data_IF_563203561914
#
_entry.id   IF_563203561914
#
_cell.length_a   1.000
_cell.length_b   1.000
_cell.length_c   1.000
_cell.angle_alpha   90.00
_cell.angle_beta   90.00
_cell.angle_gamma   90.00
#
_symmetry.space_group_name_H-M   'P 1'
#
loop_
_entity.id
_entity.type
_entity.pdbx_description
1 polymer ?
#
# COMPACT_ATOMS: atom_id res chain seq x y z
N UNK A 1 -30.41 -1.26 7.72
CA UNK A 1 -29.39 -1.17 9.53
C UNK A 1 -28.96 -3.02 10.10
N UNK A 2 -27.97 -3.56 9.98
CA UNK A 2 -27.67 -4.45 10.04
C UNK A 2 -27.14 -4.61 11.51
N UNK A 3 -27.60 -4.69 12.13
CA UNK A 3 -26.40 -4.58 14.13
C UNK A 3 -25.62 -6.32 13.72
N UNK A 4 -24.21 -5.49 13.57
CA UNK A 4 -23.40 -6.21 13.59
C UNK A 4 -23.17 -6.56 15.06
N UNK A 5 -23.46 -7.76 15.36
CA UNK A 5 -23.37 -8.49 16.50
C UNK A 5 -20.90 -8.65 16.55
N UNK A 6 -21.29 -7.89 17.66
CA UNK A 6 -19.34 -7.58 18.16
C UNK A 6 -19.10 -9.33 18.63
N UNK A 7 -18.91 -10.27 17.70
CA UNK A 7 -18.62 -11.11 17.83
C UNK A 7 -16.40 -11.01 18.30
N UNK A 8 -15.93 -10.74 19.36
CA UNK A 8 -14.62 -10.26 19.35
C UNK A 8 -14.14 -11.69 19.12
N UNK A 9 -13.69 -11.58 17.62
CA UNK A 9 -12.75 -12.62 17.61
C UNK A 9 -11.62 -12.16 17.94
N UNK A 10 -11.15 -13.63 18.89
CA UNK A 10 -10.24 -13.07 19.35
C UNK A 10 -8.66 -13.34 18.66
N UNK A 11 -8.11 -12.57 18.31
CA UNK A 11 -6.77 -12.12 17.46
C UNK A 11 -6.02 -13.18 18.05
N UNK A 12 -5.25 -14.18 17.22
CA UNK A 12 -4.68 -15.24 17.30
C UNK A 12 -3.19 -14.81 16.74
N UNK A 13 -2.26 -15.34 17.75
CA UNK A 13 -1.00 -14.88 18.20
C UNK A 13 -0.34 -15.82 17.10
N UNK A 14 0.38 -16.14 16.04
CA UNK A 14 1.43 -17.39 15.52
C UNK A 14 2.79 -16.86 15.50
N UNK A 15 3.30 -16.81 16.48
CA UNK A 15 4.59 -16.39 16.82
C UNK A 15 5.57 -17.44 17.02
N UNK A 16 4.87 -18.27 17.31
CA UNK A 16 6.05 -20.02 17.71
C UNK A 16 5.30 -20.89 16.75
N UNK A 17 3.75 -21.19 16.04
CA UNK A 17 3.80 -21.61 15.40
C UNK A 17 3.63 -21.21 13.89
N UNK A 18 4.19 -20.04 13.51
CA UNK A 18 4.50 -19.93 12.14
C UNK A 18 3.35 -20.06 11.29
N UNK A 19 3.54 -19.20 9.91
CA UNK A 19 2.51 -19.00 8.98
C UNK A 19 1.52 -20.60 8.88
N UNK A 20 2.51 -21.71 8.80
CA UNK A 20 1.86 -22.68 8.20
C UNK A 20 0.85 -23.45 8.84
N UNK A 21 1.18 -22.73 10.29
CA UNK A 21 0.11 -23.49 11.23
C UNK A 21 -1.41 -22.93 10.61
N UNK A 22 -2.09 -22.29 9.71
CA UNK A 22 -3.14 -21.42 8.96
C UNK A 22 -3.17 -21.53 7.68
N UNK A 23 -1.82 -21.80 6.79
CA UNK A 23 -1.69 -21.62 5.37
C UNK A 23 -2.99 -22.85 4.38
N UNK A 24 -3.33 -23.93 5.42
CA UNK A 24 -4.17 -24.73 4.57
C UNK A 24 -5.51 -24.31 4.66
N UNK A 25 -5.77 -22.91 5.50
CA UNK A 25 -7.37 -22.05 5.46
C UNK A 25 -6.92 -21.27 4.09
N UNK A 26 -6.20 -21.25 3.19
CA UNK A 26 -6.31 -20.03 2.46
C UNK A 26 -5.76 -20.74 0.62
N UNK A 27 -6.45 -19.90 -0.37
CA UNK A 27 -6.00 -19.99 -1.20
C UNK A 27 -5.34 -19.19 -1.66
N UNK A 28 -5.44 -17.80 -1.22
CA UNK A 28 -4.30 -16.29 -1.89
C UNK A 28 -4.03 -15.61 -0.83
N UNK A 29 -2.39 -15.31 -0.88
CA UNK A 29 -2.06 -14.28 0.31
C UNK A 29 -1.98 -12.75 -0.84
N UNK A 30 -1.94 -12.08 -0.30
CA UNK A 30 -1.85 -10.93 -0.27
C UNK A 30 -0.74 -10.06 1.00
N UNK A 31 0.79 -9.83 0.29
CA UNK A 31 1.95 -9.55 1.21
C UNK A 31 2.24 -8.41 0.81
N UNK A 32 2.39 -7.60 1.90
CA UNK A 32 2.97 -6.15 1.62
C UNK A 32 4.55 -6.37 1.66
N UNK A 33 4.89 -5.60 0.69
CA UNK A 33 6.34 -5.58 0.40
C UNK A 33 7.38 -4.77 1.76
N UNK A 34 6.75 -3.47 1.86
CA UNK A 34 8.05 -2.57 2.82
C UNK A 34 7.10 -3.10 4.31
N UNK A 35 8.28 -3.29 5.14
CA UNK A 35 8.10 -3.30 6.61
C UNK A 35 7.51 -5.29 6.77
N UNK A 36 7.57 -6.17 6.10
CA UNK A 36 7.07 -7.23 5.84
C UNK A 36 8.24 -8.15 5.28
N UNK A 37 8.48 -8.25 3.51
CA UNK A 37 9.98 -8.45 2.77
C UNK A 37 11.05 -8.23 2.71
N UNK A 38 10.81 -6.33 3.02
CA UNK A 38 12.32 -5.62 3.62
C UNK A 38 11.63 -4.33 4.14
N UNK A 39 12.83 -4.10 4.70
CA UNK A 39 12.86 -2.59 5.26
C UNK A 39 14.11 -1.12 4.82
N UNK A 40 13.45 -1.36 3.20
CA UNK A 40 13.96 -0.16 2.34
C UNK A 40 15.36 -0.67 1.99
N UNK A 41 16.45 -1.37 2.36
CA UNK A 41 17.47 -1.01 2.70
C UNK A 41 18.10 -2.65 2.53
N UNK A 42 17.54 -3.87 3.20
CA UNK A 42 17.40 -5.08 3.26
C UNK A 42 16.32 -6.04 2.51
N UNK A 43 16.66 -7.38 2.33
CA UNK A 43 15.41 -8.19 2.46
C UNK A 43 15.38 -9.21 4.45
N UNK A 44 14.30 -9.45 4.51
CA UNK A 44 14.00 -10.10 5.67
C UNK A 44 13.77 -11.41 5.54
N UNK A 45 15.13 -12.55 5.84
CA UNK A 45 15.35 -13.61 4.85
C UNK A 45 14.17 -14.45 5.50
N UNK A 46 13.64 -14.81 7.06
CA UNK A 46 12.62 -15.07 6.97
C UNK A 46 11.29 -14.93 6.13
N UNK A 47 10.97 -13.57 5.63
CA UNK A 47 9.82 -13.44 4.74
C UNK A 47 10.26 -14.39 3.42
N UNK A 48 11.44 -14.47 2.78
CA UNK A 48 11.70 -14.93 1.83
C UNK A 48 11.97 -16.71 1.79
N UNK A 49 12.56 -17.05 2.84
CA UNK A 49 11.36 -18.48 3.21
C UNK A 49 10.04 -18.61 3.45
N UNK A 50 9.20 -17.81 3.78
CA UNK A 50 7.85 -17.88 3.51
C UNK A 50 7.80 -17.98 1.83
N UNK A 51 7.66 -17.18 1.37
CA UNK A 51 7.71 -16.98 -0.36
C UNK A 51 7.94 -18.68 -0.88
N UNK A 52 9.38 -18.94 -0.60
CA UNK A 52 9.61 -19.76 -0.84
C UNK A 52 9.01 -21.24 -0.44
N UNK A 53 8.42 -20.91 1.11
CA UNK A 53 7.23 -21.99 1.34
C UNK A 53 6.15 -22.27 0.64
N UNK A 54 5.42 -21.24 0.61
CA UNK A 54 4.17 -21.09 -0.33
C UNK A 54 4.07 -21.54 -1.16
N UNK A 55 5.46 -21.13 -2.43
CA UNK A 55 5.22 -21.78 -3.93
C UNK A 55 5.51 -22.96 -3.70
N UNK A 56 6.28 -23.89 -2.85
CA UNK A 56 6.18 -25.53 -2.24
C UNK A 56 5.30 -26.00 -2.22
N UNK A 57 4.15 -25.37 -1.46
CA UNK A 57 2.85 -25.81 -0.92
C UNK A 57 1.72 -25.26 -2.50
N UNK A 58 2.13 -25.12 -3.30
CA UNK A 58 1.12 -24.56 -4.43
C UNK A 58 0.17 -23.51 -4.02
N UNK A 59 0.46 -22.53 -3.25
CA UNK A 59 -0.07 -21.47 -2.38
C UNK A 59 -0.08 -20.10 -3.88
N UNK A 60 -0.93 -19.66 -4.14
CA UNK A 60 -0.88 -18.25 -4.90
C UNK A 60 -0.91 -17.18 -3.93
N UNK A 61 0.10 -16.47 -4.31
CA UNK A 61 0.70 -15.20 -3.44
C UNK A 61 0.74 -13.95 -4.77
N UNK A 62 0.31 -12.80 -4.19
CA UNK A 62 0.86 -11.81 -4.55
C UNK A 62 1.53 -10.53 -3.74
N UNK A 63 2.66 -10.25 -4.01
CA UNK A 63 3.64 -9.25 -3.44
C UNK A 63 2.96 -7.52 -3.90
N UNK A 64 1.92 -7.02 -2.96
CA UNK A 64 1.14 -6.39 -3.19
C UNK A 64 1.49 -5.27 -2.39
N UNK A 65 1.95 -4.12 -2.85
CA UNK A 65 2.70 -2.70 -2.39
C UNK A 65 2.25 -1.20 -3.15
N UNK A 66 1.68 -0.49 -1.75
CA UNK A 66 1.79 0.66 -2.40
C UNK A 66 2.72 1.61 -2.85
N UNK A 67 3.50 0.77 -3.89
CA UNK A 67 4.90 1.56 -4.65
C UNK A 67 4.42 2.87 -5.54
N UNK A 68 4.52 3.97 -5.56
CA UNK A 68 3.43 4.77 -6.81
C UNK A 68 4.31 4.42 -8.73
N UNK A 69 5.14 3.08 -8.70
CA UNK A 69 5.63 2.78 -9.67
C UNK A 69 5.24 1.78 -10.70
N UNK A 70 5.64 1.59 -12.11
CA UNK A 70 5.11 0.67 -12.51
C UNK A 70 6.09 -1.22 -11.70
N UNK A 71 5.45 -1.88 -11.63
CA UNK A 71 5.72 -3.44 -11.92
C UNK A 71 7.24 -3.63 -11.74
N UNK A 72 7.82 -3.41 -12.86
CA UNK A 72 9.29 -3.33 -13.25
C UNK A 72 9.97 -3.03 -12.41
N UNK A 73 9.99 -1.26 -12.15
CA UNK A 73 10.78 -0.98 -11.16
C UNK A 73 10.81 -1.37 -9.80
N UNK A 74 9.85 -1.43 -9.56
CA UNK A 74 10.10 -2.77 -8.26
C UNK A 74 10.47 -3.78 -8.03
N UNK A 75 10.34 -4.67 -9.36
CA UNK A 75 10.93 -5.85 -9.41
C UNK A 75 12.32 -5.52 -9.41
N UNK A 76 12.92 -4.61 -10.15
CA UNK A 76 14.36 -4.11 -10.38
C UNK A 76 14.86 -4.12 -9.06
N UNK A 77 13.98 -3.39 -8.05
CA UNK A 77 14.72 -2.97 -7.04
C UNK A 77 14.92 -4.05 -6.02
N UNK A 78 13.88 -4.85 -6.11
CA UNK A 78 14.00 -6.27 -4.95
C UNK A 78 15.24 -6.99 -5.95
N UNK A 79 15.37 -7.37 -7.02
CA UNK A 79 16.35 -8.09 -7.51
C UNK A 79 17.83 -7.46 -7.10
N UNK A 80 18.36 -5.82 -7.46
CA UNK A 80 19.37 -5.41 -6.44
C UNK A 80 19.50 -5.69 -5.20
N UNK A 81 18.05 -5.68 -4.17
CA UNK A 81 17.88 -5.89 -2.83
C UNK A 81 18.75 -7.88 -2.82
N UNK A 82 18.66 -8.45 -3.95
CA UNK A 82 19.20 -9.57 -3.84
C UNK A 82 17.95 -10.69 -3.50
N UNK A 83 16.78 -10.23 -3.89
CA UNK A 83 15.55 -11.21 -4.49
C UNK A 83 16.06 -11.85 -5.85
N UNK A 84 15.89 -13.23 -6.01
CA UNK A 84 15.78 -14.11 -6.83
C UNK A 84 15.14 -14.79 -7.45
N UNK A 85 14.04 -15.08 -6.99
CA UNK A 85 12.18 -15.29 -7.29
C UNK A 85 11.52 -14.90 -7.00
N UNK A 86 9.99 -15.06 -7.31
CA UNK A 86 8.82 -14.65 -7.18
C UNK A 86 8.54 -12.95 -8.17
N UNK A 87 9.15 -12.86 -8.59
CA UNK A 87 9.26 -11.46 -9.81
C UNK A 87 7.68 -11.17 -10.21
N UNK A 88 7.21 -12.44 -11.01
CA UNK A 88 5.87 -12.62 -11.24
C UNK A 88 4.80 -12.17 -10.90
N UNK A 89 4.88 -12.26 -9.17
CA UNK A 89 3.90 -12.01 -8.22
C UNK A 89 3.92 -10.62 -7.93
N UNK A 90 4.50 -9.45 -7.95
CA UNK A 90 4.52 -8.09 -7.61
C UNK A 90 3.75 -7.75 -8.35
N UNK A 91 2.73 -6.65 -7.87
CA UNK A 91 1.26 -5.51 -8.02
C UNK A 91 1.49 -4.41 -7.75
N UNK A 92 1.64 -3.48 -8.16
CA UNK A 92 2.02 -2.36 -7.86
C UNK A 92 0.44 -1.05 -7.84
N UNK A 93 0.62 -0.47 -6.77
CA UNK A 93 -0.41 1.12 -6.81
C UNK A 93 0.05 1.67 -8.19
N UNK A 94 0.99 1.79 -8.25
CA UNK A 94 1.63 2.68 -9.78
C UNK A 94 1.25 1.85 -10.66
N UNK A 95 1.30 0.71 -10.88
CA UNK A 95 0.39 -0.22 -11.53
C UNK A 95 -0.99 -0.19 -12.19
N UNK A 96 -1.85 0.00 -10.65
CA UNK A 96 -3.30 -0.03 -10.83
C UNK A 96 -3.53 1.39 -11.38
N UNK A 97 -2.89 2.49 -11.19
CA UNK A 97 -3.01 3.68 -11.15
C UNK A 97 -2.44 3.87 -12.92
N UNK A 98 -1.47 3.62 -13.46
CA UNK A 98 -1.10 3.71 -15.06
C UNK A 98 -2.78 3.10 -15.87
N UNK A 99 -2.47 1.50 -15.86
CA UNK A 99 -3.80 1.57 -16.43
C UNK A 99 -5.02 2.33 -16.74
N UNK A 100 -5.35 2.98 -15.34
CA UNK A 100 -6.47 3.73 -15.41
C UNK A 100 -6.10 5.41 -15.67
N UNK A 101 -4.43 5.60 -15.72
CA UNK A 101 -4.12 6.77 -16.66
C UNK A 101 -4.53 6.70 -17.89
N UNK A 102 -3.89 5.59 -18.83
CA UNK A 102 -3.97 5.31 -20.06
C UNK A 102 -5.24 4.97 -20.59
N UNK A 103 -6.42 4.38 -19.72
CA UNK A 103 -7.69 3.97 -20.00
C UNK A 103 -8.72 5.35 -19.73
N UNK A 104 -8.45 6.00 -19.29
CA UNK A 104 -9.47 6.89 -18.92
C UNK A 104 -9.26 8.37 -19.16
N UNK A 105 -7.86 8.95 -19.11
CA UNK A 105 -7.39 10.08 -18.77
C UNK A 105 -6.18 10.43 -19.59
N UNK A 106 -6.10 9.42 -21.13
CA UNK A 106 -4.57 9.63 -21.63
C UNK A 106 -4.86 11.05 -22.50
N UNK A 107 -5.61 11.67 -22.32
CA UNK A 107 -5.79 12.79 -23.88
C UNK A 107 -5.94 14.19 -22.52
N UNK A 108 -6.21 14.03 -21.35
CA UNK A 108 -6.25 15.27 -20.32
C UNK A 108 -4.64 15.12 -19.93
N UNK A 109 -4.50 16.83 -19.66
CA UNK A 109 -3.34 17.19 -19.17
C UNK A 109 -3.51 17.18 -17.52
N UNK A 110 -1.98 16.81 -16.74
CA UNK A 110 -2.08 16.59 -15.69
C UNK A 110 -0.73 17.75 -15.20
N UNK A 111 -0.89 17.86 -13.65
CA UNK A 111 0.17 18.54 -13.34
C UNK A 111 0.35 17.36 -11.86
N UNK A 112 1.57 17.03 -12.29
CA UNK A 112 2.41 16.07 -11.59
C UNK A 112 2.65 16.70 -9.96
N UNK A 113 2.28 16.28 -8.91
CA UNK A 113 2.81 16.05 -7.65
C UNK A 113 3.80 15.00 -6.84
N UNK A 114 5.25 15.46 -7.14
CA UNK A 114 5.98 14.14 -6.46
C UNK A 114 7.47 14.38 -7.49
N UNK A 115 8.33 13.46 -6.75
CA UNK A 115 9.59 13.37 -7.08
C UNK A 115 10.21 13.49 -8.62
N UNK A 116 11.02 13.56 -9.27
CA UNK A 116 11.55 13.29 -10.49
C UNK A 116 11.77 11.60 -10.97
N UNK A 117 11.97 10.66 -9.72
CA UNK A 117 12.04 9.62 -9.76
C UNK A 117 11.08 9.29 -10.03
N UNK A 118 9.83 9.24 -10.13
CA UNK A 118 8.37 8.54 -10.10
C UNK A 118 7.88 8.40 -11.63
N UNK A 119 8.96 9.55 -12.61
CA UNK A 119 8.18 10.17 -13.67
C UNK A 119 7.78 8.62 -15.23
N UNK A 120 8.45 7.59 -14.46
CA UNK A 120 8.59 6.20 -14.90
C UNK A 120 7.13 5.96 -15.29
N UNK A 121 6.31 6.62 -14.21
CA UNK A 121 4.69 5.80 -13.87
C UNK A 121 4.19 6.60 -15.07
N UNK A 122 4.26 7.82 -15.94
CA UNK A 122 3.62 8.12 -16.58
C UNK A 122 4.03 8.38 -17.97
N UNK A 123 5.70 7.84 -18.41
CA UNK A 123 5.96 8.30 -19.35
C UNK A 123 5.18 7.73 -20.86
N UNK A 124 4.09 7.04 -20.70
CA UNK A 124 3.63 6.99 -22.04
C UNK A 124 2.52 7.91 -21.93
N UNK A 125 2.48 8.56 -20.97
CA UNK A 125 1.31 9.98 -21.37
C UNK A 125 2.40 11.52 -21.06
N UNK A 126 3.55 11.25 -21.00
CA UNK A 126 4.69 12.61 -20.88
C UNK A 126 4.24 13.77 -21.15
N UNK A 127 3.79 13.33 -22.53
CA UNK A 127 3.40 14.82 -23.27
C UNK A 127 1.98 15.70 -22.01
N UNK A 128 1.04 14.76 -21.89
CA UNK A 128 0.08 15.79 -21.14
C UNK A 128 0.54 16.03 -20.10
N UNK A 129 1.80 15.73 -19.67
CA UNK A 129 2.29 16.74 -18.49
C UNK A 129 2.60 18.41 -18.49
N UNK A 130 1.71 18.96 -17.56
CA UNK A 130 2.03 20.97 -17.45
C UNK A 130 2.91 21.12 -16.53
N UNK A 131 3.49 22.22 -16.59
CA UNK A 131 4.30 23.02 -15.68
C UNK A 131 3.44 23.86 -15.23
N UNK A 132 2.00 24.29 -15.04
CA UNK A 132 0.94 24.85 -13.97
C UNK A 132 -0.13 24.14 -13.70
N UNK A 133 -0.23 24.40 -12.68
CA UNK A 133 -1.61 23.53 -11.96
C UNK A 133 -3.04 24.31 -12.97
N UNK A 134 -2.81 25.84 -13.10
CA UNK A 134 -3.82 26.19 -14.14
C UNK A 134 -4.39 25.42 -15.49
N UNK A 135 -3.00 24.86 -15.97
CA UNK A 135 -3.31 24.79 -17.07
C UNK A 135 -3.67 22.77 -16.57
N UNK A 136 -3.57 22.52 -16.02
CA UNK A 136 -3.86 20.83 -15.70
C UNK A 136 -5.75 20.31 -15.56
N UNK A 137 -5.81 19.49 -16.54
CA UNK A 137 -7.22 19.13 -15.92
C UNK A 137 -7.55 18.02 -14.74
N UNK A 138 -6.38 17.56 -14.15
CA UNK A 138 -6.41 16.83 -12.70
C UNK A 138 -5.31 17.28 -12.34
N UNK A 139 -4.96 16.17 -11.13
CA UNK A 139 -3.43 16.17 -10.39
C UNK A 139 -2.97 14.94 -10.55
N UNK A 140 -1.99 14.75 -10.62
CA UNK A 140 -1.25 12.99 -10.18
C UNK A 140 0.29 13.63 -9.17
N UNK A 141 -0.63 13.07 -7.99
CA UNK A 141 -0.05 12.42 -7.09
C UNK A 141 0.77 11.15 -6.58
N UNK A 142 1.88 11.19 -7.07
CA UNK A 142 2.76 10.08 -6.56
C UNK A 142 3.90 10.27 -5.21
N UNK A 143 3.90 11.22 -4.89
CA UNK A 143 4.51 11.65 -3.42
C UNK A 143 4.67 13.16 -3.35
N UNK A 144 5.98 13.63 -3.10
CA UNK A 144 6.21 14.68 -2.34
C UNK A 144 7.04 15.40 -3.03
N UNK A 145 7.59 16.79 -3.71
CA UNK A 145 8.52 17.40 -4.36
C UNK A 145 9.74 17.12 -3.10
N UNK A 146 10.75 17.06 -3.41
CA UNK A 146 11.95 16.70 -3.23
C UNK A 146 12.68 18.08 -2.02
N UNK A 147 11.64 19.50 -2.66
CA UNK A 147 12.36 20.48 -1.91
C UNK A 147 11.47 20.54 -0.79
N UNK A 148 10.00 20.06 -0.08
CA UNK A 148 8.76 20.07 0.45
C UNK A 148 8.84 18.58 1.28
N UNK A 149 9.30 17.78 1.19
CA UNK A 149 9.38 16.30 1.55
C UNK A 149 8.37 16.66 2.70
N UNK A 150 9.23 17.78 3.66
CA UNK A 150 8.66 17.43 5.41
C UNK A 150 7.61 19.26 5.52
N UNK A 151 7.09 19.29 4.39
CA UNK A 151 6.41 20.34 4.74
C UNK A 151 4.61 20.80 3.79
N UNK A 152 3.60 20.03 4.52
CA UNK A 152 2.32 19.57 4.06
C UNK A 152 1.54 21.35 4.17
N UNK A 153 2.24 22.07 4.52
CA UNK A 153 1.39 23.28 4.52
C UNK A 153 1.67 23.95 3.59
N UNK A 154 2.48 23.34 2.35
CA UNK A 154 2.88 23.83 1.35
C UNK A 154 1.89 23.57 0.32
N UNK A 155 1.79 22.46 0.79
CA UNK A 155 0.95 21.69 -0.53
C UNK A 155 -0.52 22.40 -0.62
N UNK A 156 -0.83 22.52 0.80
CA UNK A 156 -2.05 23.07 1.11
C UNK A 156 -1.99 24.38 0.44
N UNK A 157 -1.43 25.29 0.60
CA UNK A 157 -1.56 26.73 -0.08
C UNK A 157 -1.42 26.84 -1.32
N UNK A 158 -0.43 25.66 -2.67
CA UNK A 158 -0.68 25.42 -3.89
C UNK A 158 -2.14 24.64 -4.13
N UNK A 159 -2.62 23.89 -3.42
CA UNK A 159 -3.95 23.38 -3.68
C UNK A 159 -5.06 23.79 -3.57
N UNK A 160 -5.08 25.16 -2.41
CA UNK A 160 -6.23 26.17 -1.76
C UNK A 160 -6.83 26.45 -3.43
N UNK A 161 -6.49 27.03 -3.96
CA UNK A 161 -7.42 27.52 -5.26
C UNK A 161 -7.89 26.56 -6.53
N UNK A 162 -7.18 25.02 -6.33
CA UNK A 162 -7.41 23.93 -7.34
C UNK A 162 -8.46 22.83 -6.65
N UNK A 163 -9.47 22.76 -5.81
CA UNK A 163 -10.07 22.07 -5.18
C UNK A 163 -10.88 21.65 -5.75
N UNK A 164 -11.31 22.34 -7.21
CA UNK A 164 -12.24 21.76 -8.39
C UNK A 164 -11.35 20.27 -9.38
N UNK A 165 -10.68 20.42 -9.48
CA UNK A 165 -9.69 19.55 -9.81
C UNK A 165 -9.64 18.28 -9.34
N UNK A 166 -9.93 16.73 -9.73
CA UNK A 166 -9.66 16.05 -9.10
C UNK A 166 -8.24 15.65 -9.09
N UNK A 167 -7.89 14.76 -8.09
CA UNK A 167 -6.13 14.11 -7.80
C UNK A 167 -6.37 12.65 -7.85
N UNK A 168 -5.59 12.45 -8.56
CA UNK A 168 -5.36 10.64 -8.73
C UNK A 168 -4.25 11.12 -7.59
N UNK A 169 -4.18 9.90 -6.86
CA UNK A 169 -3.09 9.78 -5.61
C UNK A 169 -3.21 8.03 -5.84
N UNK A 170 -1.47 7.88 -6.12
CA UNK A 170 -0.92 7.05 -6.59
C UNK A 170 -0.31 6.19 -5.58
N UNK A 171 0.27 6.27 -4.49
CA UNK A 171 0.11 6.04 -3.21
C UNK A 171 -0.55 6.12 -1.95
N UNK A 172 -1.40 5.61 -1.51
CA UNK A 172 -2.61 6.43 -0.38
C UNK A 172 -2.01 5.93 1.52
N UNK A 173 -0.66 5.67 1.40
CA UNK A 173 0.44 5.86 2.09
C UNK A 173 0.63 7.12 3.15
N UNK A 174 0.51 7.12 4.20
CA UNK A 174 0.73 8.56 5.13
C UNK A 174 1.90 8.87 4.96
N UNK A 175 2.62 7.22 5.14
CA UNK A 175 3.57 7.54 5.82
C UNK A 175 4.67 6.40 5.40
N UNK A 176 6.09 6.33 5.54
CA UNK A 176 7.03 5.15 5.22
C UNK A 176 8.46 5.35 6.11
N UNK A 177 8.57 4.46 6.78
CA UNK A 177 9.89 3.81 7.73
C UNK A 177 10.96 3.01 6.81
N UNK A 178 12.22 4.14 6.11
CA UNK A 178 13.31 3.58 5.15
C UNK A 178 14.32 3.63 6.10
N UNK A 179 14.89 2.67 7.12
CA UNK A 179 15.42 2.51 8.25
C UNK A 179 14.75 3.02 9.24
N UNK A 180 15.91 4.07 9.54
CA UNK A 180 15.37 4.45 10.81
C UNK A 180 14.58 5.88 10.91
N UNK A 181 14.56 6.68 8.93
CA UNK A 181 13.90 7.56 8.90
C UNK A 181 12.49 7.59 8.17
N UNK A 182 11.63 8.79 9.00
CA UNK A 182 10.00 8.13 8.82
C UNK A 182 10.06 9.41 7.53
N UNK A 183 9.32 8.84 6.30
CA UNK A 183 9.08 9.87 5.44
C UNK A 183 7.15 10.20 5.28
N UNK A 184 6.82 11.62 4.74
CA UNK A 184 5.44 11.30 4.18
C UNK A 184 5.53 10.40 2.82
N UNK A 185 4.15 9.69 2.59
CA UNK A 185 4.12 9.78 0.98
C UNK A 185 2.56 10.36 0.44
N UNK A 186 2.63 9.96 -0.68
CA UNK A 186 1.55 10.84 -1.51
C UNK A 186 0.37 11.07 -0.65
N UNK A 187 0.10 10.44 0.19
CA UNK A 187 -1.70 10.05 0.73
C UNK A 187 -1.45 11.08 2.10
N UNK A 188 -0.58 11.36 2.48
CA UNK A 188 -0.15 12.65 3.29
C UNK A 188 -0.72 13.75 2.17
N UNK A 189 -0.32 14.04 1.49
CA UNK A 189 -0.83 15.25 0.23
C UNK A 189 -2.08 15.32 -0.08
N UNK A 190 -2.87 13.99 -0.51
CA UNK A 190 -4.15 13.72 -0.43
C UNK A 190 -4.85 14.02 0.20
N UNK A 191 -4.78 13.43 1.73
CA UNK A 191 -5.13 13.79 2.97
C UNK A 191 -5.19 15.26 3.17
N UNK A 192 -4.75 16.13 2.88
CA UNK A 192 -4.15 17.60 3.31
C UNK A 192 -5.57 18.10 2.05
N UNK A 193 -5.24 17.23 1.03
CA UNK A 193 -6.53 18.34 -0.07
C UNK A 193 -7.77 17.82 0.04
N UNK A 194 -8.18 16.54 0.42
CA UNK A 194 -9.62 16.49 1.17
C UNK A 194 -10.00 17.10 2.25
N UNK A 195 -8.96 17.75 3.12
CA UNK A 195 -9.33 18.36 4.40
C UNK A 195 -9.54 19.72 3.62
N UNK A 196 -9.12 20.01 2.79
CA UNK A 196 -9.31 21.68 1.93
C UNK A 196 -10.45 21.29 0.93
N UNK A 197 -11.48 20.08 1.19
CA UNK A 197 -12.70 19.67 0.62
C UNK A 197 -12.40 19.23 -1.16
N UNK A 198 -11.02 19.34 -1.56
CA UNK A 198 -10.70 18.71 -2.74
C UNK A 198 -11.02 16.90 -2.60
N UNK A 199 -11.07 16.85 -3.98
CA UNK A 199 -11.43 15.05 -4.47
C UNK A 199 -10.81 14.60 -4.92
N UNK A 200 -10.53 13.38 -4.03
CA UNK A 200 -9.22 12.41 -4.36
C UNK A 200 -9.68 10.78 -5.04
N UNK A 201 -8.91 10.47 -6.02
CA UNK A 201 -9.41 9.09 -6.36
C UNK A 201 -8.02 8.50 -5.97
N UNK A 202 -8.25 7.22 -5.41
CA UNK A 202 -6.88 7.07 -4.54
C UNK A 202 -6.76 5.32 -5.56
N UNK A 203 -5.36 4.86 -6.05
CA UNK A 203 -4.92 3.75 -6.16
C UNK A 203 -3.96 3.26 -5.47
N UNK A 204 -4.16 1.80 -4.88
CA UNK A 204 -3.97 1.43 -3.65
C UNK A 204 -4.47 1.05 -2.57
N UNK A 205 -3.86 0.44 -1.82
CA UNK A 205 -4.52 -0.81 -0.02
C UNK A 205 -4.90 0.68 0.60
N UNK A 206 -5.87 0.64 0.67
CA UNK A 206 -6.82 -0.73 1.34
C UNK A 206 -8.32 -0.05 0.32
N UNK A 207 -8.05 0.07 -1.13
CA UNK A 207 -8.74 0.45 -2.24
C UNK A 207 -9.16 -0.35 -3.11
N UNK A 208 -10.00 -0.91 -3.10
CA UNK A 208 -10.35 -2.06 -3.35
C UNK A 208 -9.53 -2.56 -5.38
N UNK A 209 -9.39 -1.58 -6.28
CA UNK A 209 -8.96 -1.19 -7.36
C UNK A 209 -7.81 -2.35 -7.12
N UNK A 210 -7.29 -1.98 -6.76
CA UNK A 210 -5.26 -2.54 -6.41
C UNK A 210 -5.38 -4.46 -6.27
N UNK A 211 -6.68 -4.48 -5.41
CA UNK A 211 -6.72 -5.92 -5.24
C UNK A 211 -7.54 -6.50 -6.56
N UNK A 212 -8.28 -6.38 -7.26
CA UNK A 212 -8.97 -6.70 -8.15
C UNK A 212 -8.49 -6.81 -9.51
N UNK A 213 -7.50 -5.62 -9.73
CA UNK A 213 -6.35 -5.36 -10.96
C UNK A 213 -5.31 -6.33 -11.08
N UNK A 214 -4.44 -6.92 -9.24
CA UNK A 214 -3.54 -7.79 -9.41
C UNK A 214 -3.51 -9.30 -9.59
N UNK A 215 -5.00 -9.51 -9.56
CA UNK A 215 -5.29 -11.65 -9.72
C UNK A 215 -6.70 -11.82 -9.71
N UNK A 216 -6.91 -12.58 -10.11
CA UNK A 216 -8.75 -13.30 -10.04
C UNK A 216 -8.65 -13.67 -8.38
N UNK A 217 -9.80 -12.91 -7.80
CA UNK A 217 -9.87 -13.30 -6.53
C UNK A 217 -11.59 -14.04 -6.22
N UNK A 218 -12.43 -14.51 -7.77
CA UNK A 218 -13.36 -14.66 -7.16
C UNK A 218 -13.12 -16.48 -6.63
N UNK A 219 -14.61 -16.35 -5.36
CA UNK A 219 -14.29 -17.46 -4.36
C UNK A 219 -12.97 -18.04 -4.04
N UNK A 220 -12.27 -17.31 -3.47
CA UNK A 220 -10.84 -17.45 -3.17
C UNK A 220 -11.41 -17.15 -1.72
N UNK A 221 -10.49 -18.12 -0.30
CA UNK A 221 -10.53 -17.70 0.58
C UNK A 221 -8.77 -16.72 0.94
N UNK A 222 -9.08 -15.87 1.33
CA UNK A 222 -7.82 -14.82 1.46
C UNK A 222 -6.97 -14.17 2.67
N UNK A 223 -6.00 -14.36 2.95
CA UNK A 223 -4.91 -13.45 3.32
C UNK A 223 -4.10 -12.58 3.47
N UNK A 224 -4.54 -11.31 4.06
CA UNK A 224 -3.78 -10.01 3.93
C UNK A 224 -2.71 -9.98 4.67
N UNK A 225 -1.72 -10.03 4.24
CA UNK A 225 -0.41 -9.73 5.63
C UNK A 225 0.53 -8.53 5.10
N UNK A 226 0.27 -7.53 6.05
CA UNK A 226 1.21 -6.88 5.98
C UNK A 226 1.17 -5.78 7.66
N UNK A 227 2.26 -4.74 7.99
CA UNK A 227 2.46 -4.43 9.18
C UNK A 227 1.81 -2.76 9.10
N UNK A 228 0.66 -2.09 7.97
CA UNK A 228 0.30 -0.78 8.38
C UNK A 228 -1.20 -1.16 8.40
N UNK A 229 -1.80 -0.75 9.47
CA UNK A 229 -3.54 -0.61 10.60
C UNK A 229 -4.09 0.11 8.99
N UNK A 230 -3.50 0.80 8.64
CA UNK A 230 -4.54 2.03 7.77
C UNK A 230 -4.38 1.51 6.03
N UNK A 231 -4.30 0.41 5.72
CA UNK A 231 -3.60 0.32 4.52
C UNK A 231 -3.86 -1.31 4.06
N UNK A 232 -3.10 -2.18 4.45
CA UNK A 232 -3.05 -3.05 4.92
C UNK A 232 -3.96 -4.36 5.46
N UNK A 233 -4.59 -3.93 6.44
CA UNK A 233 -5.90 -4.72 7.49
C UNK A 233 -6.62 -3.74 7.43
N UNK A 234 -6.53 -2.16 7.58
CA UNK A 234 -8.14 -1.73 6.39
C UNK A 234 -8.68 -2.70 5.45
N UNK A 235 -7.65 -2.54 4.24
CA UNK A 235 -8.11 -3.30 3.05
C UNK A 235 -8.35 -4.15 3.01
N UNK A 236 -8.17 -5.28 4.02
CA UNK A 236 -8.90 -6.59 4.15
C UNK A 236 -9.83 -6.60 4.51
N UNK A 237 -10.06 -5.98 5.87
CA UNK A 237 -11.97 -5.41 6.74
C UNK A 237 -12.35 -5.50 5.35
N UNK A 238 -12.09 -4.23 4.58
CA UNK A 238 -13.39 -3.86 3.76
C UNK A 238 -13.72 -4.60 2.28
N UNK A 239 -12.73 -5.68 2.31
CA UNK A 239 -12.35 -6.44 0.83
C UNK A 239 -13.32 -7.71 1.85
N UNK A 240 -13.44 -7.81 3.08
CA UNK A 240 -13.73 -9.27 3.73
C UNK A 240 -12.93 -10.04 3.87
N UNK A 241 -11.50 -9.91 3.71
CA UNK A 241 -10.44 -10.84 3.77
C UNK A 241 -10.12 -10.74 5.09
N UNK A 242 -9.49 -12.12 5.39
CA UNK A 242 -8.96 -12.33 7.07
C UNK A 242 -7.28 -11.44 6.92
N UNK A 243 -6.99 -11.46 7.39
CA UNK A 243 -6.02 -10.30 7.78
C UNK A 243 -4.68 -11.08 8.98
N UNK A 244 -3.53 -10.47 8.57
CA UNK A 244 -2.37 -10.86 9.64
C UNK A 244 -1.20 -9.58 9.54
N UNK A 245 -1.54 -9.12 10.68
CA UNK A 245 -0.51 -7.87 11.00
C UNK A 245 0.38 -8.65 11.42
N UNK A 246 1.28 -7.66 11.08
CA UNK A 246 3.03 -8.03 10.98
C UNK A 246 3.19 -6.88 12.18
N UNK A 247 3.66 -6.92 13.52
CA UNK A 247 3.39 -6.00 14.61
C UNK A 247 4.71 -5.32 14.60
N UNK A 248 6.16 -5.67 14.14
CA UNK A 248 7.18 -5.37 14.30
C UNK A 248 7.49 -4.26 13.17
N UNK A 249 6.26 -3.70 12.40
CA UNK A 249 6.38 -3.12 11.48
C UNK A 249 6.26 -1.15 11.62
N UNK A 250 5.29 -0.46 10.78
CA UNK A 250 5.31 0.63 11.36
C UNK A 250 4.48 1.48 12.30
N UNK A 251 3.54 0.53 12.96
CA UNK A 251 2.98 0.73 14.20
C UNK A 251 4.06 0.36 15.08
N UNK A 252 4.64 -0.33 15.56
CA UNK A 252 5.45 -1.16 16.33
C UNK A 252 5.93 -0.28 17.59
N UNK A 253 6.47 0.95 17.38
CA UNK A 253 6.57 2.24 18.57
C UNK A 253 4.79 2.23 19.25
N UNK A 254 3.72 2.34 18.35
CA UNK A 254 2.50 2.73 18.97
C UNK A 254 2.08 1.10 19.82
N UNK A 255 1.99 -0.17 19.12
CA UNK A 255 1.93 -1.42 20.06
C UNK A 255 2.50 -1.76 21.14
N UNK A 256 4.02 -0.86 20.98
CA UNK A 256 4.60 -1.73 22.21
C UNK A 256 4.36 -0.67 23.35
N UNK A 257 3.47 0.76 23.05
CA UNK A 257 3.35 1.56 24.66
C UNK A 257 1.53 1.43 24.72
N UNK A 258 0.88 0.76 24.06
CA UNK A 258 -0.36 0.85 23.98
C UNK A 258 -0.95 -0.82 23.71
N UNK A 259 -1.83 -0.94 24.88
CA UNK A 259 -2.60 -2.24 24.50
C UNK A 259 -2.96 -2.46 22.52
N UNK A 260 -2.98 -3.81 22.28
CA UNK A 260 -3.05 -3.77 20.71
C UNK A 260 -4.74 -3.37 20.62
N UNK A 261 -5.63 -3.95 21.37
CA UNK A 261 -6.64 -3.88 21.31
C UNK A 261 -7.37 -2.23 21.24
N UNK A 262 -6.65 -1.84 21.96
CA UNK A 262 -6.84 -0.17 22.01
C UNK A 262 -6.56 0.35 20.47
N UNK A 263 -5.24 -0.16 19.92
CA UNK A 263 -4.73 0.79 18.78
C UNK A 263 -5.93 -0.02 17.79
N UNK A 264 -6.28 -1.19 17.72
CA UNK A 264 -6.98 -1.53 16.71
C UNK A 264 -7.96 -0.57 16.75
N UNK A 265 -9.01 -0.43 17.99
CA UNK A 265 -9.90 0.66 18.52
C UNK A 265 -9.82 1.50 17.47
N UNK A 266 -8.71 2.29 18.08
CA UNK A 266 -8.50 4.00 17.17
C UNK A 266 -8.17 3.49 15.67
N UNK A 267 -8.02 2.55 14.85
CA UNK A 267 -7.72 2.55 13.18
C UNK A 267 -9.08 2.42 13.05
N UNK A 268 -9.82 1.78 14.03
CA UNK A 268 -11.58 1.16 13.57
C UNK A 268 -11.41 -0.14 12.51
N UNK A 269 -9.89 -1.07 12.90
CA UNK A 269 -10.09 -2.56 12.21
C UNK A 269 -9.76 -3.54 13.25
N UNK A 270 -10.19 -4.94 12.57
CA UNK A 270 -10.01 -6.00 13.42
C UNK A 270 -9.05 -6.62 12.39
N UNK A 271 -8.47 -7.96 13.14
CA UNK A 271 -6.98 -8.21 13.00
C UNK A 271 -7.41 -10.03 13.69
N UNK A 272 -7.11 -10.82 12.45
CA UNK A 272 -7.62 -12.50 12.90
C UNK A 272 -6.54 -13.01 13.43
N UNK A 273 -5.05 -12.30 12.70
CA UNK A 273 -3.75 -13.28 13.35
C UNK A 273 -2.75 -12.20 13.34
N UNK A 274 -1.77 -12.09 14.60
CA UNK A 274 -0.42 -11.17 14.53
C UNK A 274 0.79 -12.21 14.56
N UNK A 275 1.27 -11.91 14.09
CA UNK A 275 2.87 -12.11 14.33
C UNK A 275 4.08 -10.88 14.57
N UNK A 276 4.99 -11.17 14.67
CA UNK A 276 6.20 -9.88 15.14
C UNK A 276 7.22 -9.47 13.79
N UNK A 277 7.16 -10.63 13.14
CA UNK A 277 7.60 -10.61 11.87
C UNK A 277 7.24 -11.65 11.30
N UNK A 278 7.01 -11.72 9.35
CA UNK A 278 6.82 -12.86 8.80
C UNK A 278 7.69 -14.08 9.06
N UNK A 279 6.89 -15.10 9.88
CA UNK A 279 7.66 -16.46 9.25
C UNK A 279 6.84 -17.63 8.95
N UNK A 280 7.50 -18.74 8.79
CA UNK A 280 6.48 -20.05 8.32
C UNK A 280 6.25 -21.21 9.29
#
# INVERSE_FOLDING_TARGET
MRFLSYISIMTKNLDHLGLRSVVDNYDLFFIDLWGVVHNGIKLHDHSIEVLDNLSKSNKDFILLTNAPRPNENVINFLKKMGLKKHFQNVFTSGEAAQKYLISELKNQKFFHIGPPRDFDLFKNIKKQNVLKIDDADYLLCTGLFDNYENDLNYYKRILSNHISKKMICTNPDLIVDRGEKREFCAGSVARTFEQIKGKVIYFGKPHPPVYNQSTDITDKKILCIGDNLNTDIKGANIQNFDSLLITNGIHRKEILQIELNKVLKKYEVNVDYIQNSLKW
#
